data_IF_608372989563
#
_entry.id   IF_608372989563
#
_cell.length_a   1.000
_cell.length_b   1.000
_cell.length_c   1.000
_cell.angle_alpha   90.00
_cell.angle_beta   90.00
_cell.angle_gamma   90.00
#
_symmetry.space_group_name_H-M   'P 1'
#
loop_
_entity.id
_entity.type
_entity.pdbx_description
1 polymer ?
#
# COMPACT_ATOMS: atom_id res chain seq x y z
N UNK A 1 -10.75 -2.40 15.67
CA UNK A 1 -10.11 -3.36 14.74
C UNK A 1 -9.44 -2.53 13.81
N UNK A 2 -9.60 -1.23 13.12
CA UNK A 2 -8.97 -0.40 11.68
C UNK A 2 -7.86 0.00 12.89
N UNK A 3 -7.87 0.27 14.34
CA UNK A 3 -6.46 1.44 14.98
C UNK A 3 -5.69 0.47 15.62
N UNK A 4 -6.08 -0.65 16.31
CA UNK A 4 -5.11 -1.73 16.34
C UNK A 4 -4.63 -2.26 15.30
N UNK A 5 -4.76 -2.62 14.37
CA UNK A 5 -4.39 -3.13 13.09
C UNK A 5 -3.27 -1.63 12.61
N UNK A 6 -3.11 -1.15 12.65
CA UNK A 6 -2.56 0.17 12.08
C UNK A 6 -1.60 0.77 13.53
N UNK A 7 -2.15 -0.03 14.65
CA UNK A 7 -1.29 0.11 15.95
C UNK A 7 0.43 -0.83 15.91
N UNK A 8 -0.39 -2.63 15.18
CA UNK A 8 0.42 -3.55 14.72
C UNK A 8 1.65 -2.79 14.18
N UNK A 9 1.05 -2.31 12.68
CA UNK A 9 1.73 -2.09 11.81
C UNK A 9 2.80 -0.78 11.63
N UNK A 10 2.91 -0.02 12.58
CA UNK A 10 3.53 1.30 13.18
C UNK A 10 4.51 0.76 14.06
N UNK A 11 3.61 0.32 15.15
CA UNK A 11 5.12 -0.30 16.37
C UNK A 11 5.69 -1.76 15.88
N UNK A 12 5.15 -2.41 15.15
CA UNK A 12 5.69 -3.95 15.21
C UNK A 12 6.54 -3.84 14.33
N UNK A 13 5.62 -3.63 12.95
CA UNK A 13 6.23 -4.04 11.47
C UNK A 13 7.17 -2.79 11.20
N UNK A 14 6.81 -1.55 11.29
CA UNK A 14 7.58 -0.18 10.70
C UNK A 14 9.53 -0.14 11.97
N UNK A 15 8.58 -0.21 12.90
CA UNK A 15 10.01 -0.06 13.96
C UNK A 15 11.04 -1.16 14.03
N UNK A 16 10.26 -2.64 13.72
CA UNK A 16 11.03 -3.76 13.59
C UNK A 16 12.03 -3.78 12.52
N UNK A 17 11.27 -3.14 11.23
CA UNK A 17 11.98 -3.31 9.96
C UNK A 17 12.78 -2.11 9.58
N UNK A 18 12.91 -1.12 10.65
CA UNK A 18 13.25 0.14 10.41
C UNK A 18 14.67 0.39 9.85
N UNK A 19 15.56 -0.87 9.51
CA UNK A 19 17.00 -1.70 9.41
C UNK A 19 16.62 -1.58 7.96
N UNK A 20 15.39 -1.93 7.39
CA UNK A 20 15.76 -2.77 6.10
C UNK A 20 15.31 -1.03 5.54
N UNK A 21 14.65 -0.23 5.55
CA UNK A 21 13.74 0.96 5.31
C UNK A 21 15.35 1.88 5.33
N UNK A 22 15.97 2.15 6.24
CA UNK A 22 17.17 3.15 6.27
C UNK A 22 18.67 2.94 6.03
N UNK A 23 18.40 1.29 5.11
CA UNK A 23 19.68 1.06 4.53
C UNK A 23 20.00 2.16 3.42
N UNK A 24 21.45 2.88 3.33
CA UNK A 24 21.75 3.50 1.88
C UNK A 24 21.16 2.83 0.68
N UNK A 25 21.50 2.00 0.36
CA UNK A 25 21.68 1.02 -0.88
C UNK A 25 20.34 0.82 -1.22
N UNK A 26 19.84 0.69 -2.56
CA UNK A 26 18.56 -0.33 -2.92
C UNK A 26 19.19 -1.17 -3.00
N UNK A 27 18.82 -2.28 -2.11
CA UNK A 27 18.86 -3.78 -2.33
C UNK A 27 17.33 -4.42 -2.83
N UNK A 28 17.96 -5.98 -2.73
CA UNK A 28 16.02 -6.67 -2.73
C UNK A 28 15.54 -7.15 -2.04
N UNK A 29 16.15 -7.08 -0.27
CA UNK A 29 15.86 -6.92 0.83
C UNK A 29 14.97 -5.38 1.34
N UNK A 30 15.41 -4.38 1.27
CA UNK A 30 14.79 -2.87 1.01
C UNK A 30 13.43 -3.27 -0.09
N UNK A 31 13.75 -3.46 -1.27
CA UNK A 31 12.93 -3.22 -2.49
C UNK A 31 11.56 -3.87 -1.96
N UNK A 32 11.65 -5.43 -1.22
CA UNK A 32 10.98 -6.06 -0.67
C UNK A 32 10.00 -5.53 0.33
N UNK A 33 10.58 -4.99 1.48
CA UNK A 33 9.67 -4.56 2.49
C UNK A 33 8.73 -3.26 1.56
N UNK A 34 9.11 -2.21 1.17
CA UNK A 34 8.45 -1.37 0.48
C UNK A 34 7.55 -1.78 -0.13
N UNK A 35 7.47 -3.03 -1.06
CA UNK A 35 6.48 -3.58 -1.78
C UNK A 35 5.63 -4.18 -0.90
N UNK A 36 5.95 -4.93 -0.08
CA UNK A 36 4.97 -5.29 1.31
C UNK A 36 3.95 -4.14 2.11
N UNK A 37 4.94 -3.13 2.24
CA UNK A 37 4.53 -1.72 3.12
C UNK A 37 3.18 -1.22 2.22
N UNK A 38 4.03 -1.30 0.67
CA UNK A 38 2.42 -0.58 -0.60
C UNK A 38 1.28 -1.71 -0.75
N UNK A 39 1.52 -2.80 -0.61
CA UNK A 39 0.40 -3.60 -0.68
C UNK A 39 -0.55 -3.57 0.53
N UNK A 40 -0.08 -3.87 1.63
CA UNK A 40 -1.08 -3.53 3.17
C UNK A 40 -1.39 -2.45 3.16
N UNK A 41 -0.61 -0.71 2.26
CA UNK A 41 -1.39 0.24 2.36
C UNK A 41 -2.80 0.57 1.57
N UNK A 42 -2.33 -0.15 0.38
CA UNK A 42 -3.46 -0.10 -1.07
C UNK A 42 -5.13 -1.09 -0.34
N UNK A 43 -4.16 -2.27 0.16
CA UNK A 43 -5.50 -2.93 0.63
C UNK A 43 -5.94 -2.14 2.04
N UNK A 44 -5.49 -1.40 2.89
CA UNK A 44 -6.19 -0.86 3.68
C UNK A 44 -6.79 0.75 3.54
N UNK A 45 -6.33 1.14 2.42
CA UNK A 45 -7.65 2.07 1.77
C UNK A 45 -8.25 1.67 1.17
N UNK A 46 -8.04 0.06 0.37
CA UNK A 46 -9.48 -0.45 0.14
C UNK A 46 -10.67 -1.23 0.85
N UNK A 47 -9.99 -1.52 2.20
CA UNK A 47 -10.85 -1.86 3.27
C UNK A 47 -11.69 -0.57 3.83
N UNK A 48 -11.39 0.73 4.00
CA UNK A 48 -11.78 2.05 4.28
C UNK A 48 -12.42 2.46 3.73
N UNK A 49 -12.48 2.33 2.19
CA UNK A 49 -13.11 2.75 1.70
C UNK A 49 -14.78 2.67 1.74
N UNK A 50 -15.47 2.01 2.00
CA UNK A 50 -16.95 1.75 2.63
C UNK A 50 -17.15 3.34 3.50
N UNK A 51 -16.11 3.25 4.33
CA UNK A 51 -16.43 4.01 6.23
C UNK A 51 -15.72 5.33 5.89
N UNK A 52 -14.32 5.52 5.21
CA UNK A 52 -13.72 6.41 5.48
C UNK A 52 -13.70 7.23 3.78
N UNK A 53 -14.31 7.13 2.42
CA UNK A 53 -14.37 7.67 1.40
C UNK A 53 -12.87 8.09 1.15
N UNK A 54 -13.39 9.68 1.20
CA UNK A 54 -12.29 10.62 0.95
C UNK A 54 -11.17 10.06 1.77
N UNK A 55 -10.77 9.71 2.68
CA UNK A 55 -9.33 9.38 2.93
C UNK A 55 -8.90 8.37 2.66
N UNK A 56 -9.45 7.06 2.03
CA UNK A 56 -9.07 5.74 1.42
C UNK A 56 -8.96 6.40 -0.41
N UNK A 57 -9.92 7.27 -0.80
CA UNK A 57 -9.40 7.93 -2.11
C UNK A 57 -8.53 8.34 -1.93
N UNK A 58 -8.05 9.75 -1.61
CA UNK A 58 -6.63 10.28 -1.23
C UNK A 58 -5.22 9.32 -0.89
N UNK A 59 -5.71 8.66 -0.29
CA UNK A 59 -4.39 6.95 -0.41
C UNK A 59 -4.63 6.79 -1.16
N UNK A 60 -5.27 6.33 -1.88
CA UNK A 60 -4.98 5.14 -3.58
C UNK A 60 -4.63 6.44 -4.28
N UNK A 61 -5.15 7.66 -4.54
CA UNK A 61 -4.24 8.24 -5.67
C UNK A 61 -3.05 8.50 -4.87
N UNK A 62 -2.62 8.61 -4.04
CA UNK A 62 -1.10 8.89 -3.73
C UNK A 62 -0.62 7.64 -4.32
N UNK A 63 -0.49 6.50 -3.58
CA UNK A 63 -0.30 5.36 -3.54
C UNK A 63 -0.28 4.94 -5.12
N UNK A 64 -1.32 4.74 -5.79
CA UNK A 64 -2.17 3.73 -6.77
C UNK A 64 -1.43 4.51 -8.47
N UNK A 65 -2.31 5.17 -8.31
CA UNK A 65 -2.24 6.50 -9.57
C UNK A 65 -1.42 7.25 -9.93
N UNK A 66 -0.39 7.97 -8.76
CA UNK A 66 0.76 8.53 -8.96
C UNK A 66 1.76 7.40 -9.49
N UNK A 67 1.65 5.95 -9.25
CA UNK A 67 2.67 5.02 -10.12
C UNK A 67 1.63 4.17 -10.95
N UNK A 68 0.69 4.21 -11.10
CA UNK A 68 -0.19 3.21 -11.91
C UNK A 68 -1.18 3.92 -12.99
N UNK A 69 -0.94 5.13 -14.12
CA UNK A 69 -1.83 6.03 -14.33
C UNK A 69 -2.81 4.99 -15.28
N UNK A 70 -3.12 3.80 -15.56
CA UNK A 70 -3.46 2.81 -16.12
C UNK A 70 -4.79 1.88 -15.06
N UNK A 71 -4.15 2.64 -13.73
CA UNK A 71 -5.29 1.75 -12.62
C UNK A 71 -6.73 2.29 -12.42
N UNK A 72 -7.69 1.54 -12.35
CA UNK A 72 -8.78 2.16 -11.53
C UNK A 72 -9.17 3.18 -11.22
N UNK A 73 -9.88 4.43 -12.18
CA UNK A 73 -9.80 5.77 -11.54
C UNK A 73 -9.88 6.62 -9.77
N UNK A 74 -11.00 5.26 -9.31
CA UNK A 74 -11.13 5.59 -7.95
C UNK A 74 -10.54 4.20 -6.66
N UNK A 75 -10.52 3.94 -5.56
CA UNK A 75 -10.62 2.88 -4.53
C UNK A 75 -11.86 2.74 -4.66
N UNK A 76 -13.19 3.75 -5.21
CA UNK A 76 -14.12 3.03 -5.06
C UNK A 76 -14.61 1.80 -6.72
N UNK A 77 -14.07 1.67 -7.62
CA UNK A 77 -13.82 1.25 -8.85
C UNK A 77 -12.48 0.04 -8.49
N UNK A 78 -11.83 -0.06 -7.66
CA UNK A 78 -11.33 -1.06 -7.84
C UNK A 78 -11.85 -2.54 -7.18
N UNK A 79 -12.23 -3.66 -7.93
CA UNK A 79 -12.72 -4.68 -7.26
C UNK A 79 -11.02 -5.52 -6.99
N UNK A 80 -11.64 -6.37 -5.91
CA UNK A 80 -10.43 -7.38 -5.02
C UNK A 80 -9.56 -7.80 -5.58
N UNK A 81 -8.52 -8.07 -4.98
CA UNK A 81 -6.69 -8.59 -5.28
C UNK A 81 -6.26 -8.87 -6.37
N UNK A 82 -6.70 -8.81 -7.48
CA UNK A 82 -6.48 -9.18 -9.00
C UNK A 82 -6.25 -8.34 -9.86
N UNK A 83 -5.93 -6.87 -9.60
CA UNK A 83 -5.56 -5.99 -10.21
C UNK A 83 -3.93 -5.63 -9.85
N UNK A 84 -3.93 -5.28 -8.73
CA UNK A 84 -2.12 -5.25 -8.29
C UNK A 84 -0.99 -6.50 -9.00
N UNK A 85 -1.07 -7.49 -9.05
CA UNK A 85 -0.13 -8.29 -9.45
C UNK A 85 0.20 -7.84 -11.05
N UNK A 86 -1.48 -7.31 -11.97
CA UNK A 86 -1.12 -7.37 -13.12
C UNK A 86 -0.65 -6.04 -13.71
N UNK A 87 -0.35 -5.23 -12.70
CA UNK A 87 0.56 -4.40 -12.81
C UNK A 87 2.07 -4.56 -12.36
N UNK A 88 2.22 -5.24 -11.71
CA UNK A 88 3.55 -5.93 -11.31
C UNK A 88 4.72 -6.80 -12.75
N UNK A 89 3.85 -6.95 -13.70
CA UNK A 89 4.20 -8.03 -14.51
C UNK A 89 4.30 -7.24 -15.94
N UNK A 90 3.98 -6.32 -16.18
CA UNK A 90 3.62 -5.14 -17.37
C UNK A 90 5.20 -4.27 -17.55
N UNK A 91 6.46 -4.19 -17.12
CA UNK A 91 7.58 -3.48 -17.05
C UNK A 91 8.48 -5.19 -17.36
#
# INVERSE_FOLDING_TARGET
MVESFVGDLSNWYIRMSRRRFWKNDIDEDKESAYNTLYEVLVTLSRLLAPVLAFMAEEMYQNLVRSVFPDAPESVHLSIGRQQIHRLSISD
#
